data_IF_217311892930
#
_entry.id   IF_217311892930
#
_cell.length_a   1.000
_cell.length_b   1.000
_cell.length_c   1.000
_cell.angle_alpha   90.00
_cell.angle_beta   90.00
_cell.angle_gamma   90.00
#
_symmetry.space_group_name_H-M   'P 1'
#
loop_
_entity.id
_entity.type
_entity.pdbx_description
1 polymer ?
#
# COMPACT_ATOMS: atom_id res chain seq x y z
N UNK A 1 1.80 -14.79 7.24
CA UNK A 1 1.83 -15.02 5.91
C UNK A 1 1.54 -14.18 4.78
N UNK A 2 0.58 -13.68 4.61
CA UNK A 2 0.43 -12.20 3.78
C UNK A 2 0.86 -11.38 3.39
N UNK A 3 1.96 -11.21 4.44
CA UNK A 3 3.11 -10.05 4.45
C UNK A 3 3.91 -10.38 3.44
N UNK A 4 4.27 -11.90 3.17
CA UNK A 4 5.09 -12.28 1.94
C UNK A 4 4.71 -12.10 0.85
N UNK A 5 3.99 -12.50 0.48
CA UNK A 5 3.48 -12.53 -0.81
C UNK A 5 2.94 -11.26 -1.31
N UNK A 6 2.58 -10.19 -0.35
CA UNK A 6 2.29 -8.62 -0.65
C UNK A 6 3.54 -8.25 -0.93
N UNK A 7 5.06 -8.49 -0.80
CA UNK A 7 6.52 -8.37 -0.76
C UNK A 7 6.38 -8.56 -2.15
N UNK A 8 6.05 -9.97 -2.45
CA UNK A 8 6.73 -11.14 -3.67
C UNK A 8 6.21 -10.11 -4.61
N UNK A 9 4.89 -9.96 -4.96
CA UNK A 9 3.94 -9.49 -6.12
C UNK A 9 4.59 -8.30 -6.81
N UNK A 10 5.07 -7.23 -6.28
CA UNK A 10 5.30 -6.25 -6.96
C UNK A 10 6.82 -6.53 -7.95
N UNK A 11 7.47 -7.47 -7.17
CA UNK A 11 9.22 -7.85 -8.41
C UNK A 11 8.52 -8.85 -9.14
N UNK A 12 7.45 -9.52 -8.87
CA UNK A 12 7.05 -10.59 -10.11
C UNK A 12 6.29 -9.84 -11.26
N UNK A 13 5.58 -8.83 -10.92
CA UNK A 13 4.58 -7.74 -11.69
C UNK A 13 6.04 -6.90 -12.89
N UNK A 14 6.98 -6.52 -11.80
CA UNK A 14 7.45 -5.65 -12.77
C UNK A 14 8.74 -6.84 -13.63
N UNK A 15 9.16 -7.88 -13.40
CA UNK A 15 9.58 -8.56 -14.15
C UNK A 15 8.59 -9.29 -15.56
N UNK A 16 7.60 -9.70 -14.85
CA UNK A 16 6.63 -9.51 -16.28
C UNK A 16 6.23 -8.52 -16.99
N UNK A 17 6.71 -6.93 -16.71
CA UNK A 17 6.10 -5.70 -17.49
C UNK A 17 7.08 -5.80 -18.40
N UNK A 18 8.82 -5.86 -17.61
CA UNK A 18 9.71 -5.97 -18.37
C UNK A 18 10.08 -7.17 -19.39
N UNK A 19 9.22 -8.56 -19.54
CA UNK A 19 9.64 -9.48 -20.55
C UNK A 19 8.26 -9.30 -21.52
N UNK A 20 7.32 -8.06 -21.15
CA UNK A 20 6.31 -7.51 -22.29
C UNK A 20 7.04 -6.51 -22.85
N UNK A 21 8.26 -5.99 -22.82
CA UNK A 21 9.27 -5.35 -23.57
C UNK A 21 8.75 -3.81 -23.79
N UNK A 22 8.11 -3.56 -23.07
CA UNK A 22 7.94 -2.04 -22.45
C UNK A 22 9.01 -1.09 -22.55
N UNK A 23 8.75 -0.46 -23.88
CA UNK A 23 10.11 0.69 -24.11
C UNK A 23 10.55 1.44 -23.16
N UNK A 24 9.63 2.11 -22.08
CA UNK A 24 9.94 3.15 -21.00
C UNK A 24 10.09 2.88 -19.61
N UNK A 25 10.92 2.46 -18.81
CA UNK A 25 10.97 2.62 -17.28
C UNK A 25 9.43 3.25 -16.74
N UNK A 26 9.01 4.55 -17.06
CA UNK A 26 7.83 4.80 -16.57
C UNK A 26 6.72 4.30 -17.17
N UNK A 27 6.83 3.62 -18.36
CA UNK A 27 4.69 2.37 -18.32
C UNK A 27 5.25 1.40 -17.97
N UNK A 28 6.45 0.96 -17.35
CA UNK A 28 6.57 -0.69 -16.62
C UNK A 28 5.86 -0.13 -15.28
N UNK A 29 6.45 1.12 -14.50
CA UNK A 29 5.71 1.36 -12.92
C UNK A 29 4.24 1.86 -13.52
N UNK A 30 3.66 2.22 -14.11
CA UNK A 30 2.70 2.88 -13.96
C UNK A 30 1.52 1.30 -15.03
N UNK A 31 2.36 0.53 -15.19
CA UNK A 31 1.62 -0.82 -15.36
C UNK A 31 1.43 -1.45 -13.33
N UNK A 32 2.55 -1.25 -13.33
CA UNK A 32 2.77 -2.26 -12.17
C UNK A 32 2.31 -1.24 -10.74
N UNK A 33 1.72 -0.04 -10.81
CA UNK A 33 0.87 0.47 -10.32
C UNK A 33 -0.72 0.42 -10.34
N UNK A 34 -1.28 -0.07 -11.30
CA UNK A 34 -2.75 -0.76 -11.37
C UNK A 34 -2.75 -1.55 -11.53
N UNK A 35 -2.00 -2.74 -11.83
CA UNK A 35 -1.90 -4.14 -11.25
C UNK A 35 -1.82 -4.45 -9.84
N UNK A 36 -0.87 -3.60 -8.90
CA UNK A 36 -0.96 -4.07 -7.77
C UNK A 36 -1.63 -3.15 -6.72
N UNK A 37 -2.60 -2.07 -7.22
CA UNK A 37 -3.66 -1.79 -6.89
C UNK A 37 -4.56 -2.57 -6.58
N UNK A 38 -5.06 -3.12 -7.92
CA UNK A 38 -6.19 -4.27 -8.05
C UNK A 38 -5.72 -5.67 -7.29
N UNK A 39 -4.60 -6.10 -7.02
CA UNK A 39 -4.11 -7.16 -6.23
C UNK A 39 -4.23 -6.46 -4.67
N UNK A 40 -4.21 -5.52 -4.27
CA UNK A 40 -4.12 -5.02 -3.11
C UNK A 40 -5.79 -5.10 -2.47
N UNK A 41 -6.29 -4.36 -3.78
CA UNK A 41 -7.90 -4.42 -3.04
C UNK A 41 -8.70 -5.61 -3.12
N UNK A 42 -8.15 -6.72 -3.98
CA UNK A 42 -8.75 -8.06 -3.64
C UNK A 42 -8.26 -8.61 -2.54
N UNK A 43 -7.00 -8.21 -2.30
CA UNK A 43 -6.62 -9.23 -1.23
C UNK A 43 -6.60 -8.71 0.11
N UNK A 44 -6.81 -7.32 0.54
CA UNK A 44 -6.63 -6.48 1.54
C UNK A 44 -8.52 -6.10 1.31
N UNK A 45 -9.01 -5.83 0.75
CA UNK A 45 -10.63 -5.75 1.25
C UNK A 45 -11.65 -6.51 0.09
N UNK A 46 -11.30 -6.89 -0.46
CA UNK A 46 -12.05 -8.15 -1.02
C UNK A 46 -12.05 -9.06 0.05
N UNK A 47 -11.24 -10.04 0.08
CA UNK A 47 -10.68 -11.39 1.12
C UNK A 47 -11.16 -10.79 2.51
N UNK A 48 -10.60 -9.71 3.37
CA UNK A 48 -11.98 -9.40 4.67
C UNK A 48 -12.17 -9.31 4.58
N UNK A 49 -13.20 -8.85 3.23
CA UNK A 49 -14.87 -8.43 3.80
C UNK A 49 -15.89 -9.75 3.52
N UNK A 50 -15.26 -10.15 2.64
CA UNK A 50 -15.52 -11.92 2.45
C UNK A 50 -15.33 -12.77 3.09
N UNK A 51 -14.10 -12.90 4.11
CA UNK A 51 -13.87 -13.52 5.38
C UNK A 51 -14.77 -13.40 6.57
N UNK A 52 -15.11 -12.01 6.42
CA UNK A 52 -16.14 -11.26 7.60
C UNK A 52 -17.50 -12.19 7.19
N UNK A 53 -18.01 -12.12 6.02
CA UNK A 53 -19.33 -13.06 5.64
C UNK A 53 -19.43 -14.30 6.14
N UNK A 54 -18.17 -15.01 5.63
CA UNK A 54 -18.52 -16.45 5.11
C UNK A 54 -18.32 -17.06 6.85
N UNK A 55 -17.41 -16.54 7.71
CA UNK A 55 -17.61 -16.67 9.29
C UNK A 55 -18.93 -16.72 10.23
N UNK A 56 -19.48 -15.77 9.33
CA UNK A 56 -21.00 -16.09 9.65
C UNK A 56 -22.10 -16.58 9.18
N UNK A 57 -21.44 -16.93 7.82
CA UNK A 57 -22.52 -18.03 7.42
C UNK A 57 -22.06 -18.95 7.34
N UNK A 58 -21.05 -19.97 7.88
CA UNK A 58 -20.85 -20.93 9.02
C UNK A 58 -21.50 -21.14 9.96
N UNK A 59 -21.30 -20.32 10.70
CA UNK A 59 -22.17 -19.59 12.25
C UNK A 59 -23.74 -20.65 11.99
N UNK A 60 -24.30 -20.42 10.76
CA UNK A 60 -25.81 -20.19 10.46
C UNK A 60 -26.35 -21.36 9.20
N UNK A 61 -25.48 -22.26 9.25
CA UNK A 61 -26.04 -23.63 8.39
C UNK A 61 -27.04 -24.09 8.88
N UNK A 62 -28.53 -23.99 7.89
CA UNK A 62 -28.72 -24.63 6.65
C UNK A 62 -29.37 -23.51 5.58
N UNK A 63 -30.42 -22.56 5.87
CA UNK A 63 -31.57 -22.18 5.47
C UNK A 63 -31.35 -20.73 4.90
N UNK A 64 -31.47 -21.05 3.31
CA UNK A 64 -31.71 -19.90 2.46
C UNK A 64 -30.38 -19.29 1.80
N UNK A 65 -30.63 -19.52 1.02
CA UNK A 65 -29.31 -18.77 -0.12
C UNK A 65 -29.80 -17.11 -0.12
N UNK A 66 -31.34 -16.97 0.07
CA UNK A 66 -31.77 -15.55 -0.05
C UNK A 66 -31.38 -14.93 1.05
N UNK A 67 -30.61 -15.35 2.20
CA UNK A 67 -30.63 -14.51 3.30
C UNK A 67 -28.98 -14.15 3.44
N UNK A 68 -28.62 -14.62 2.60
CA UNK A 68 -26.82 -14.35 1.91
C UNK A 68 -26.46 -12.33 2.08
N UNK A 69 -27.56 -11.59 1.40
CA UNK A 69 -27.23 -10.05 1.31
C UNK A 69 -27.43 -9.86 2.73
N UNK A 70 -28.46 -10.18 3.73
CA UNK A 70 -28.75 -9.97 4.96
C UNK A 70 -28.13 -9.95 6.10
N UNK A 71 -27.42 -11.35 5.84
CA UNK A 71 -26.45 -11.58 6.85
C UNK A 71 -24.84 -11.18 6.90
N UNK A 72 -24.85 -10.87 5.58
CA UNK A 72 -23.45 -9.62 4.63
C UNK A 72 -23.92 -8.08 5.18
N UNK A 73 -25.03 -7.16 4.94
CA UNK A 73 -25.60 -6.48 5.68
C UNK A 73 -24.76 -6.28 7.10
N UNK A 74 -25.32 -7.27 8.14
CA UNK A 74 -25.50 -7.37 9.51
C UNK A 74 -23.86 -7.72 10.00
N UNK A 75 -23.49 -7.91 9.35
CA UNK A 75 -21.30 -8.57 9.54
C UNK A 75 -20.60 -7.25 9.33
N UNK A 76 -20.82 -6.16 7.76
CA UNK A 76 -20.62 -5.04 7.57
C UNK A 76 -20.37 -4.07 8.66
N UNK A 77 -20.71 -4.02 9.95
CA UNK A 77 -20.05 -3.63 10.87
C UNK A 77 -19.28 -4.18 11.62
N UNK A 78 -19.24 -5.27 11.72
CA UNK A 78 -18.12 -6.34 12.27
C UNK A 78 -16.95 -5.92 11.88
N UNK A 79 -17.09 -5.66 10.09
CA UNK A 79 -15.66 -5.96 9.30
C UNK A 79 -15.32 -4.08 9.48
N UNK A 80 -16.02 -3.33 9.44
CA UNK A 80 -16.34 -1.75 9.93
C UNK A 80 -15.42 -1.31 11.36
N UNK A 81 -14.97 -2.26 12.41
CA UNK A 81 -14.23 -2.17 13.17
C UNK A 81 -12.97 -2.62 13.16
N UNK A 82 -12.89 -3.68 12.46
CA UNK A 82 -11.74 -4.40 11.76
C UNK A 82 -10.40 -3.41 11.07
N UNK A 83 -11.51 -2.60 10.01
CA UNK A 83 -11.05 -1.86 9.41
C UNK A 83 -10.70 -0.30 9.95
N UNK A 84 -11.24 0.18 10.90
CA UNK A 84 -10.97 0.95 11.88
C UNK A 84 -9.84 0.83 12.42
N UNK A 85 -9.26 -0.30 13.21
CA UNK A 85 -7.84 -0.89 13.36
C UNK A 85 -7.02 -0.80 12.91
N UNK A 86 -7.24 -0.80 11.74
CA UNK A 86 -6.63 -1.20 10.50
C UNK A 86 -5.49 0.01 10.20
N UNK A 87 -6.56 0.65 9.57
CA UNK A 87 -6.14 2.30 9.30
C UNK A 87 -5.50 3.14 10.47
N UNK A 88 -5.61 2.62 11.69
CA UNK A 88 -5.32 3.65 12.66
C UNK A 88 -3.80 2.85 13.02
N UNK A 89 -3.34 1.55 13.12
CA UNK A 89 -2.25 0.83 13.24
C UNK A 89 -1.45 1.05 11.77
N UNK A 90 -1.88 0.79 10.91
CA UNK A 90 -0.79 1.58 9.79
C UNK A 90 -0.88 3.16 9.36
N UNK A 91 -1.80 3.90 9.99
CA UNK A 91 -1.44 5.69 10.06
C UNK A 91 -0.33 5.49 10.76
N UNK A 92 -0.12 4.77 12.70
CA UNK A 92 1.37 5.29 13.38
C UNK A 92 2.06 4.56 12.90
N UNK A 93 2.33 3.28 12.25
CA UNK A 93 3.29 2.69 11.33
C UNK A 93 3.78 3.37 10.72
N UNK A 94 3.29 4.22 9.65
CA UNK A 94 3.54 5.05 8.51
C UNK A 94 4.80 5.84 8.85
N UNK A 95 3.89 6.64 10.11
CA UNK A 95 4.49 7.77 10.59
C UNK A 95 5.92 7.59 11.34
N UNK A 96 5.64 6.73 12.14
CA UNK A 96 7.07 6.26 12.96
C UNK A 96 8.02 5.75 11.59
N UNK A 97 7.76 5.15 10.91
CA UNK A 97 8.79 4.85 9.61
C UNK A 97 9.11 6.00 8.97
N UNK A 98 8.31 6.92 8.68
CA UNK A 98 8.63 7.91 7.59
C UNK A 98 10.11 9.38 8.76
N UNK A 99 8.96 9.47 10.10
CA UNK A 99 10.20 9.93 10.79
C UNK A 99 11.43 9.66 10.94
N UNK A 100 11.25 8.03 11.29
CA UNK A 100 13.05 7.38 11.48
C UNK A 100 13.27 7.36 10.15
N UNK A 101 12.90 7.11 9.43
CA UNK A 101 13.93 7.25 8.11
C UNK A 101 14.33 5.15 8.02
N UNK A 102 13.74 4.78 8.71
CA UNK A 102 14.13 3.42 8.83
C UNK A 102 14.77 2.90 7.85
N UNK A 103 14.22 3.12 6.20
CA UNK A 103 15.06 2.48 5.05
C UNK A 103 16.34 2.75 5.32
N UNK A 104 16.55 4.06 5.40
CA UNK A 104 17.81 4.83 5.56
C UNK A 104 18.63 4.42 6.70
N UNK A 105 18.36 3.86 7.78
CA UNK A 105 18.77 3.79 9.30
C UNK A 105 19.66 2.52 8.69
N UNK A 106 18.78 1.49 8.35
CA UNK A 106 18.72 -0.08 8.05
C UNK A 106 20.00 0.02 7.27
N UNK A 107 19.64 0.57 6.10
CA UNK A 107 20.90 0.67 5.36
C UNK A 107 22.25 1.04 5.66
N UNK A 108 21.91 2.43 6.21
CA UNK A 108 23.33 2.38 7.17
C UNK A 108 24.14 1.89 8.02
N UNK A 109 23.36 1.51 9.13
CA UNK A 109 24.02 0.60 10.04
C UNK A 109 23.52 -0.74 10.10
N UNK A 110 23.18 -1.79 9.08
CA UNK A 110 23.35 -3.08 8.56
C UNK A 110 23.68 -3.21 7.56
N UNK A 111 23.14 -2.95 6.11
CA UNK A 111 24.28 -2.93 4.87
C UNK A 111 25.32 -2.42 4.63
N UNK A 112 25.61 -0.92 5.48
CA UNK A 112 27.01 -0.66 4.68
C UNK A 112 28.28 -1.48 5.45
N UNK A 113 28.18 -2.06 6.63
CA UNK A 113 29.31 -3.06 7.29
C UNK A 113 29.28 -4.05 6.32
N UNK A 114 28.19 -4.41 6.26
CA UNK A 114 27.94 -5.87 5.66
C UNK A 114 28.49 -6.26 4.30
N UNK A 115 28.29 -5.24 3.50
CA UNK A 115 28.31 -5.12 2.17
C UNK A 115 29.02 -4.33 1.41
N UNK A 116 29.54 -3.16 2.28
CA UNK A 116 30.20 -1.94 1.58
C UNK A 116 31.38 -2.52 1.89
N UNK A 117 33.08 -3.04 1.07
CA UNK A 117 34.28 -2.79 1.25
C UNK A 117 35.05 -1.68 0.66
N UNK A 118 34.98 -1.27 -0.11
CA UNK A 118 35.41 -0.11 -1.35
C UNK A 118 34.76 1.14 -0.86
N UNK A 119 35.27 2.38 -0.71
CA UNK A 119 34.79 3.52 -1.16
C UNK A 119 33.61 4.18 -1.92
N UNK A 120 34.07 3.84 -3.02
CA UNK A 120 33.41 3.48 -4.03
C UNK A 120 31.47 3.06 -3.70
N UNK A 121 31.07 2.01 -3.44
CA UNK A 121 30.74 1.25 -2.85
C UNK A 121 29.59 2.17 -1.87
N UNK A 122 30.35 2.93 -0.53
CA UNK A 122 29.18 3.05 0.42
C UNK A 122 29.05 4.72 -0.10
N UNK A 123 29.64 5.80 -1.18
CA UNK A 123 29.61 6.36 -2.03
C UNK A 123 28.47 5.97 -2.65
N UNK A 124 28.05 4.88 -3.14
CA UNK A 124 27.12 5.02 -4.48
C UNK A 124 25.67 4.35 -3.77
N UNK A 125 25.61 3.33 -2.14
CA UNK A 125 24.89 3.15 -1.73
C UNK A 125 24.13 4.61 -0.98
N UNK A 126 25.00 5.19 -0.17
CA UNK A 126 24.61 6.85 0.32
C UNK A 126 23.80 7.35 -0.97
N UNK A 127 23.80 7.28 -1.97
CA UNK A 127 23.46 8.06 -3.01
C UNK A 127 22.07 7.44 -3.53
N UNK A 128 22.07 6.13 -3.35
CA UNK A 128 20.83 5.13 -4.05
C UNK A 128 19.71 5.15 -2.34
N UNK A 129 20.02 5.62 -1.43
CA UNK A 129 19.22 5.33 -0.13
C UNK A 129 18.34 6.53 -0.04
N UNK A 130 17.26 5.39 0.26
CA UNK A 130 15.39 5.86 0.20
C UNK A 130 15.02 6.30 -1.31
N UNK A 131 15.67 5.51 -2.00
CA UNK A 131 14.77 5.66 -3.50
C UNK A 131 13.66 4.55 -3.34
N UNK A 132 12.57 5.11 -3.34
CA UNK A 132 11.08 4.69 -3.24
C UNK A 132 10.60 4.68 -4.89
N UNK A 133 10.01 3.16 -5.38
CA UNK A 133 9.33 3.40 -6.73
C UNK A 133 8.03 3.57 -6.51
N UNK A 134 7.80 4.76 -7.08
CA UNK A 134 5.96 5.33 -7.25
C UNK A 134 5.19 3.87 -7.35
N UNK A 135 5.14 2.92 -8.44
CA UNK A 135 4.56 2.10 -8.83
C UNK A 135 4.14 1.03 -7.34
N UNK A 136 5.01 1.06 -6.47
CA UNK A 136 4.36 0.20 -5.37
C UNK A 136 3.99 1.39 -4.47
N UNK A 137 4.53 2.33 -4.27
CA UNK A 137 4.22 3.12 -3.06
C UNK A 137 2.64 3.83 -2.93
N UNK A 138 2.33 4.33 -4.87
CA UNK A 138 1.06 5.53 -4.66
C UNK A 138 -0.29 4.05 -4.25
N UNK A 139 -0.29 2.88 -4.73
CA UNK A 139 -1.22 1.83 -4.96
C UNK A 139 -1.70 1.73 -3.28
N UNK A 140 -0.44 1.44 -2.21
CA UNK A 140 -0.99 1.63 -0.65
C UNK A 140 -1.62 2.95 -0.56
N UNK A 141 -1.79 3.51 -0.75
CA UNK A 141 -2.44 4.91 0.00
C UNK A 141 -3.45 4.91 -0.63
N UNK A 142 -3.84 4.81 -2.29
CA UNK A 142 -4.74 4.77 -2.93
C UNK A 142 -5.97 3.79 -2.40
N UNK A 143 -5.14 2.16 -2.10
CA UNK A 143 -6.08 1.63 -1.29
C UNK A 143 -6.75 1.88 -0.18
N UNK A 144 -6.02 2.68 0.84
CA UNK A 144 -6.08 2.92 2.07
C UNK A 144 -7.40 4.05 1.58
N UNK A 145 -7.13 5.07 0.94
CA UNK A 145 -8.18 5.93 0.81
C UNK A 145 -9.79 5.37 -0.05
N UNK A 146 -9.38 4.36 -0.70
CA UNK A 146 -10.60 3.93 -0.92
C UNK A 146 -11.88 2.67 0.18
N UNK A 147 -10.29 2.36 1.02
CA UNK A 147 -11.42 1.79 2.10
C UNK A 147 -11.77 2.74 3.17
N UNK A 148 -11.05 4.21 3.35
CA UNK A 148 -12.12 5.14 4.41
C UNK A 148 -13.02 6.14 2.94
N UNK A 149 -13.20 5.59 1.86
CA UNK A 149 -14.17 6.27 1.31
C UNK A 149 -14.99 5.41 1.38
N UNK A 150 -15.29 3.93 1.06
CA UNK A 150 -16.39 2.48 0.94
C UNK A 150 -16.81 2.86 2.58
N UNK A 151 -16.15 2.50 3.41
CA UNK A 151 -16.40 2.48 4.88
C UNK A 151 -17.27 4.30 5.34
N UNK A 152 -17.09 4.82 4.54
CA UNK A 152 -17.65 6.54 5.26
C UNK A 152 -19.38 6.67 5.20
N UNK A 153 -19.57 5.50 4.30
CA UNK A 153 -21.19 5.18 4.08
C UNK A 153 -21.77 4.41 5.18
N UNK A 154 -20.57 3.79 6.18
CA UNK A 154 -21.49 2.68 7.12
C UNK A 154 -20.92 3.16 8.05
N UNK A 155 -20.02 4.11 8.60
CA UNK A 155 -19.32 4.42 9.94
C UNK A 155 -18.55 5.97 9.38
N UNK A 156 -19.03 6.93 9.57
CA UNK A 156 -18.85 8.36 9.34
C UNK A 156 -17.57 8.35 10.19
N UNK A 157 -17.27 7.83 11.40
CA UNK A 157 -16.08 7.96 12.08
C UNK A 157 -15.03 7.55 11.51
N UNK A 158 -14.80 6.92 10.45
CA UNK A 158 -13.90 6.12 9.79
C UNK A 158 -13.03 7.47 8.83
N UNK A 159 -13.85 8.33 8.32
CA UNK A 159 -13.93 9.59 7.56
C UNK A 159 -12.67 10.42 8.45
N UNK A 160 -13.27 11.02 9.63
CA UNK A 160 -12.41 11.90 10.50
C UNK A 160 -11.20 11.01 11.06
N UNK A 161 -11.34 9.90 11.03
CA UNK A 161 -9.32 9.06 11.05
C UNK A 161 -8.61 9.62 9.69
N UNK A 162 -9.36 8.70 8.80
CA UNK A 162 -9.00 8.85 7.58
C UNK A 162 -8.37 10.35 7.42
N UNK A 163 -8.99 11.30 7.59
CA UNK A 163 -8.86 13.07 7.28
C UNK A 163 -7.17 13.24 8.06
N UNK A 164 -7.27 12.77 9.22
CA UNK A 164 -6.26 12.95 10.33
C UNK A 164 -4.74 12.13 9.80
N UNK A 165 -5.32 10.80 8.96
CA UNK A 165 -4.52 10.06 8.47
C UNK A 165 -3.38 10.77 7.51
N UNK A 166 -4.55 11.17 6.38
CA UNK A 166 -3.81 11.97 5.36
C UNK A 166 -3.61 13.52 5.40
N UNK A 167 -3.93 13.98 6.23
CA UNK A 167 -3.56 15.61 6.61
C UNK A 167 -2.23 15.29 7.71
N UNK A 168 -1.85 14.43 8.03
CA UNK A 168 -0.45 14.23 8.72
C UNK A 168 0.61 13.89 7.87
N UNK A 169 0.25 12.93 6.40
CA UNK A 169 0.93 12.28 5.59
C UNK A 169 1.36 13.39 4.69
N UNK A 170 0.59 14.59 4.63
CA UNK A 170 1.23 15.83 4.18
C UNK A 170 1.88 16.62 4.51
N UNK A 171 1.25 16.83 5.63
CA UNK A 171 2.81 17.44 6.58
C UNK A 171 3.92 17.00 6.48
N UNK A 172 4.12 15.17 7.00
CA UNK A 172 5.30 14.45 6.85
C UNK A 172 6.05 14.46 5.63
N UNK A 173 5.05 14.83 4.51
CA UNK A 173 5.71 14.86 2.96
C UNK A 173 5.97 16.31 2.87
N UNK A 174 5.43 16.93 3.17
CA UNK A 174 6.18 18.13 2.99
C UNK A 174 7.82 18.74 3.86
N UNK A 175 7.81 18.07 4.83
CA UNK A 175 9.10 18.27 5.46
C UNK A 175 10.45 17.67 5.00
N UNK A 176 9.53 16.01 4.84
CA UNK A 176 10.63 15.09 4.56
C UNK A 176 9.84 14.23 3.13
N UNK A 177 10.49 14.42 1.97
CA UNK A 177 9.67 14.64 0.72
C UNK A 177 10.33 13.31 0.28
N UNK A 178 9.29 12.48 -0.18
CA UNK A 178 9.93 10.82 -0.35
C UNK A 178 10.61 10.87 -1.60
N UNK A 179 12.26 10.06 -2.06
CA UNK A 179 12.68 10.46 -3.02
C UNK A 179 12.64 9.60 -4.16
N UNK A 180 11.79 9.63 -5.33
CA UNK A 180 11.54 8.87 -5.94
C UNK A 180 12.82 8.34 -6.80
N UNK A 181 12.73 6.98 -7.37
CA UNK A 181 13.81 6.76 -7.86
C UNK A 181 13.67 6.99 -9.26
N UNK A 182 13.17 7.48 -10.13
CA UNK A 182 13.15 7.43 -11.69
C UNK A 182 12.87 9.10 -11.67
N UNK A 183 13.19 10.26 -10.71
CA UNK A 183 13.84 11.58 -10.98
C UNK A 183 14.73 11.87 -11.90
N UNK A 184 15.42 10.57 -12.38
CA UNK A 184 16.67 10.96 -13.23
C UNK A 184 15.72 11.21 -14.89
N UNK A 185 14.75 10.30 -14.69
CA UNK A 185 14.29 10.89 -16.19
C UNK A 185 12.86 11.78 -16.12
N UNK A 186 12.72 12.78 -16.44
CA UNK A 186 11.37 13.93 -15.99
C UNK A 186 10.14 12.99 -16.23
N UNK A 187 9.55 12.79 -14.74
CA UNK A 187 8.28 12.23 -14.69
C UNK A 187 7.47 13.62 -14.66
N UNK A 188 6.85 13.51 -16.14
CA UNK A 188 5.76 14.82 -16.52
C UNK A 188 4.63 15.00 -16.07
N UNK A 189 4.54 14.08 -14.92
CA UNK A 189 3.11 14.28 -14.11
C UNK A 189 2.57 12.97 -14.50
N UNK A 190 3.02 12.23 -14.68
CA UNK A 190 2.43 11.08 -15.58
C UNK A 190 1.85 9.80 -14.62
N UNK A 191 2.11 9.93 -13.71
CA UNK A 191 1.41 9.18 -12.28
C UNK A 191 0.16 9.47 -12.02
N UNK A 192 -0.11 10.96 -12.11
CA UNK A 192 -1.48 11.54 -12.17
C UNK A 192 -2.53 10.82 -12.26
N UNK A 193 -2.64 11.22 -13.77
CA UNK A 193 -3.78 10.35 -14.38
C UNK A 193 -4.34 8.70 -14.42
N UNK A 194 -3.50 8.13 -13.32
CA UNK A 194 -3.65 6.83 -13.31
C UNK A 194 -3.54 6.99 -11.74
N UNK A 195 -3.61 7.31 -11.05
CA UNK A 195 -4.06 7.52 -9.21
C UNK A 195 -5.49 8.28 -9.32
N UNK A 196 -5.97 9.08 -10.18
CA UNK A 196 -7.43 8.82 -9.78
C UNK A 196 -7.90 8.17 -10.14
#
# INVERSE_FOLDING_TARGET
MLSLITAMVPSVLRLLANMQGLHSRQRVENYVQIYYFSFLFVQVFLTVSLSAGITTIIGQLPDTVEAIPTLLAQNLPKASNYFFSYIMVHAFTTFAFTLMQVTGLMSMFVLSPLFDKSPRQKWMRRQSLGLQKWGTFVPVFTNMACIGLIYSVIAPLILVFSMIYFGALWVLYRFYPPKLSDLELGASGLFYPTAI
#
